data_IF_104573569602
#
_entry.id   IF_104573569602
#
_cell.length_a   1.000
_cell.length_b   1.000
_cell.length_c   1.000
_cell.angle_alpha   90.00
_cell.angle_beta   90.00
_cell.angle_gamma   90.00
#
_symmetry.space_group_name_H-M   'P 1'
#
loop_
_entity.id
_entity.type
_entity.pdbx_description
1 polymer ?
#
# COMPACT_ATOMS: atom_id res chain seq x y z
N UNK A 1 -21.90 -2.19 -2.64
CA UNK A 1 -21.31 -1.79 -1.08
C UNK A 1 -20.43 -2.86 -0.67
N UNK A 2 -19.10 -1.67 -0.23
CA UNK A 2 -18.01 -2.50 0.05
C UNK A 2 -17.98 -3.56 1.26
N UNK A 3 -17.86 -4.34 1.64
CA UNK A 3 -17.94 -5.35 2.53
C UNK A 3 -17.18 -4.53 3.55
N UNK A 4 -17.37 -3.75 4.81
CA UNK A 4 -16.37 -3.17 5.85
C UNK A 4 -16.60 -4.38 6.67
N UNK A 5 -15.76 -5.79 6.35
CA UNK A 5 -15.48 -6.81 7.39
C UNK A 5 -14.51 -6.92 7.56
N UNK A 6 -13.93 -6.79 9.01
CA UNK A 6 -12.61 -7.63 9.22
C UNK A 6 -12.53 -9.36 8.45
N UNK A 7 -11.14 -9.15 8.19
CA UNK A 7 -11.10 -10.73 7.72
C UNK A 7 -11.06 -11.30 8.88
N UNK A 8 -11.67 -12.98 8.42
CA UNK A 8 -11.84 -13.98 9.56
C UNK A 8 -10.61 -14.71 9.65
N UNK A 9 -9.77 -15.01 8.21
CA UNK A 9 -8.98 -15.73 8.13
C UNK A 9 -7.92 -14.88 7.33
N UNK A 10 -6.57 -15.26 7.76
CA UNK A 10 -5.22 -14.35 6.91
C UNK A 10 -4.44 -15.56 6.69
N UNK A 11 -4.07 -15.61 5.74
CA UNK A 11 -3.09 -16.56 5.18
C UNK A 11 -1.74 -15.61 4.88
N UNK A 12 -0.63 -16.09 5.34
CA UNK A 12 0.79 -15.65 5.92
C UNK A 12 1.93 -16.40 5.47
N UNK A 13 2.88 -15.79 5.01
CA UNK A 13 4.39 -16.25 4.32
C UNK A 13 5.39 -15.50 4.73
N UNK A 14 6.10 -16.11 5.76
CA UNK A 14 7.15 -14.94 6.64
C UNK A 14 7.12 -14.00 7.79
N UNK A 15 8.08 -12.92 8.63
CA UNK A 15 7.50 -12.80 9.18
C UNK A 15 6.05 -12.55 10.12
N UNK A 16 5.81 -13.09 10.64
CA UNK A 16 4.12 -12.82 11.17
C UNK A 16 3.94 -11.83 12.30
N UNK A 17 5.68 -11.31 13.31
CA UNK A 17 5.38 -11.01 14.05
C UNK A 17 5.20 -9.38 13.75
N UNK A 18 5.68 -8.86 12.81
CA UNK A 18 4.91 -8.14 12.18
C UNK A 18 3.76 -7.27 12.11
N UNK A 19 2.78 -8.54 12.04
CA UNK A 19 1.36 -8.05 12.23
C UNK A 19 0.86 -7.37 13.72
N UNK A 20 1.74 -7.29 14.97
CA UNK A 20 1.92 -6.32 16.03
C UNK A 20 2.71 -5.07 16.03
N UNK A 21 3.06 -4.63 15.08
CA UNK A 21 4.22 -3.76 14.96
C UNK A 21 2.92 -2.42 14.30
N UNK A 22 3.77 -1.63 14.97
CA UNK A 22 3.08 -0.57 14.25
C UNK A 22 3.72 -0.34 12.89
N UNK A 23 2.57 0.17 12.00
CA UNK A 23 2.34 0.55 10.70
C UNK A 23 2.01 1.71 9.90
N UNK A 24 2.56 1.69 8.80
CA UNK A 24 2.13 2.53 7.94
C UNK A 24 1.68 2.01 6.42
N UNK A 25 0.97 2.39 6.05
CA UNK A 25 0.19 2.02 4.46
C UNK A 25 0.60 3.17 3.08
N UNK A 26 0.96 2.67 2.58
CA UNK A 26 2.11 3.48 1.71
C UNK A 26 1.01 3.37 -0.13
N UNK A 27 0.18 4.49 -0.12
CA UNK A 27 -0.59 3.78 -1.44
C UNK A 27 -0.57 4.95 -2.20
N UNK A 28 -0.98 4.84 -3.68
CA UNK A 28 -0.77 5.70 -4.80
C UNK A 28 -0.60 4.81 -6.02
N UNK A 29 -0.52 5.71 -6.97
CA UNK A 29 -0.41 6.08 -8.89
C UNK A 29 0.02 4.61 -8.84
N UNK A 30 0.22 3.59 -9.74
CA UNK A 30 0.48 2.71 -10.68
C UNK A 30 1.81 3.21 -11.28
N UNK A 31 1.98 4.49 -12.01
CA UNK A 31 2.50 5.17 -12.79
C UNK A 31 2.76 6.46 -12.17
N UNK A 32 3.20 6.68 -10.79
CA UNK A 32 3.62 7.64 -10.22
C UNK A 32 4.82 9.16 -11.13
N UNK A 33 4.28 9.75 -11.14
CA UNK A 33 5.51 10.89 -11.81
C UNK A 33 6.84 11.08 -10.73
N UNK A 34 7.83 11.33 -11.95
CA UNK A 34 9.28 11.46 -11.00
C UNK A 34 9.20 12.25 -9.59
N UNK A 35 8.59 12.97 -9.12
CA UNK A 35 8.20 13.37 -7.94
C UNK A 35 7.14 12.54 -6.52
N UNK A 36 6.26 11.67 -7.37
CA UNK A 36 5.52 10.51 -7.36
C UNK A 36 6.58 9.82 -6.05
N UNK A 37 7.59 9.28 -7.13
CA UNK A 37 8.35 8.23 -6.88
C UNK A 37 9.37 8.88 -5.85
N UNK A 38 10.03 9.82 -5.94
CA UNK A 38 10.54 10.80 -4.75
C UNK A 38 10.04 10.45 -3.10
N UNK A 39 8.74 10.83 -3.66
CA UNK A 39 7.69 11.13 -2.51
C UNK A 39 7.54 9.75 -1.95
N UNK A 40 7.46 8.67 -2.69
CA UNK A 40 7.15 7.41 -2.07
C UNK A 40 8.66 6.44 -1.55
N UNK A 41 9.41 6.80 -2.29
CA UNK A 41 10.37 6.66 -1.41
C UNK A 41 11.41 7.29 -0.38
N UNK A 42 11.13 8.68 0.08
CA UNK A 42 11.18 9.63 1.02
C UNK A 42 10.10 8.66 1.87
N UNK A 43 8.86 9.07 2.00
CA UNK A 43 8.30 8.80 3.03
C UNK A 43 8.20 7.43 3.71
N UNK A 44 8.38 6.42 2.64
CA UNK A 44 8.67 4.88 2.85
C UNK A 44 9.91 4.90 3.81
N UNK A 45 11.78 5.40 3.15
CA UNK A 45 12.58 5.13 3.98
C UNK A 45 12.45 5.54 5.18
N UNK A 46 11.86 7.11 5.60
CA UNK A 46 11.81 7.25 6.96
C UNK A 46 11.11 6.67 7.46
N UNK A 47 9.89 6.31 7.43
CA UNK A 47 8.80 5.58 8.59
C UNK A 47 9.34 4.24 8.76
N UNK A 48 10.09 3.53 8.06
CA UNK A 48 11.11 2.18 7.90
C UNK A 48 12.11 2.32 8.58
N UNK A 49 12.87 3.42 8.33
CA UNK A 49 14.26 3.80 9.02
C UNK A 49 13.84 4.44 10.81
N UNK A 50 12.42 4.61 11.00
CA UNK A 50 12.04 4.81 12.52
C UNK A 50 10.99 3.89 12.94
N UNK A 51 11.28 2.48 13.09
CA UNK A 51 10.62 1.07 13.22
C UNK A 51 9.66 1.11 12.86
N UNK A 52 8.73 1.28 11.90
CA UNK A 52 7.24 1.67 11.18
C UNK A 52 7.38 0.05 9.99
N UNK A 53 6.26 -0.64 10.45
CA UNK A 53 6.40 -1.89 9.24
C UNK A 53 5.65 -1.32 8.66
N UNK A 54 5.92 -0.89 6.68
CA UNK A 54 5.38 -0.06 5.80
C UNK A 54 4.54 -1.42 5.33
N UNK A 55 3.49 -1.13 5.43
CA UNK A 55 2.14 -1.74 4.45
C UNK A 55 1.71 -0.98 2.98
N UNK A 56 2.02 -2.31 2.38
CA UNK A 56 1.04 -1.83 0.95
C UNK A 56 0.40 -3.19 -0.23
N UNK A 57 0.43 -3.15 -1.26
CA UNK A 57 -0.23 -4.41 -2.40
C UNK A 57 0.38 -4.95 -3.19
N UNK A 58 1.85 -4.49 -3.53
CA UNK A 58 2.52 -4.77 -4.35
C UNK A 58 2.21 -4.79 -5.26
N UNK A 59 1.39 -3.31 -5.59
CA UNK A 59 1.30 -2.95 -7.23
C UNK A 59 2.57 -2.42 -7.50
N UNK A 60 2.39 -2.06 -8.94
CA UNK A 60 3.46 -1.75 -9.83
C UNK A 60 3.36 0.26 -9.28
N UNK A 61 4.33 0.56 -9.14
CA UNK A 61 4.47 2.42 -8.91
C UNK A 61 5.12 2.55 -7.59
N UNK A 62 3.77 3.08 -6.80
CA UNK A 62 4.07 3.69 -5.11
C UNK A 62 4.06 2.43 -4.07
N UNK A 63 3.12 1.50 -4.77
CA UNK A 63 3.46 0.43 -3.86
C UNK A 63 4.66 -0.47 -4.29
N UNK A 64 4.92 -0.85 -4.98
CA UNK A 64 6.36 -1.82 -5.27
C UNK A 64 7.80 -0.40 -4.62
N UNK A 65 7.94 0.68 -4.69
CA UNK A 65 8.63 1.70 -4.55
C UNK A 65 8.53 1.42 -2.80
N UNK A 66 7.19 1.89 -2.37
CA UNK A 66 7.23 1.78 -0.95
C UNK A 66 8.18 0.72 -0.22
N UNK A 67 8.15 -0.74 -0.58
CA UNK A 67 8.35 -1.82 -0.55
C UNK A 67 9.83 -1.80 -0.34
N UNK A 68 10.35 -1.51 -1.99
CA UNK A 68 12.09 -1.15 -1.93
C UNK A 68 12.95 -0.75 -1.40
N UNK A 69 11.92 0.66 -1.04
CA UNK A 69 12.72 1.37 0.16
C UNK A 69 12.33 1.58 1.17
N UNK A 70 11.53 0.75 2.24
CA UNK A 70 11.68 0.18 3.40
C UNK A 70 12.70 -1.60 3.16
N UNK A 71 12.61 -2.04 2.07
CA UNK A 71 14.19 -3.33 2.58
C UNK A 71 15.46 -2.61 2.25
N UNK A 72 15.46 -1.44 1.49
CA UNK A 72 16.84 -0.83 1.42
C UNK A 72 17.05 0.33 2.77
N UNK A 73 16.34 0.27 3.47
CA UNK A 73 16.61 1.09 4.70
C UNK A 73 16.82 -0.03 5.85
N UNK A 74 17.02 -1.24 5.57
CA UNK A 74 16.51 -2.49 6.74
C UNK A 74 15.52 -2.54 7.49
N UNK A 75 14.14 -1.87 7.11
CA UNK A 75 13.16 -1.79 7.82
C UNK A 75 12.16 -3.25 7.20
N UNK A 76 11.02 -2.85 8.18
CA UNK A 76 10.08 -3.95 7.88
C UNK A 76 8.89 -3.59 6.97
N UNK A 77 9.10 -4.76 6.11
CA UNK A 77 7.69 -4.73 5.15
C UNK A 77 6.58 -5.66 4.97
N UNK A 78 5.69 -5.36 4.65
CA UNK A 78 4.48 -6.26 4.81
C UNK A 78 3.43 -5.86 3.31
N UNK A 79 3.31 -6.88 2.71
CA UNK A 79 2.78 -7.18 1.43
C UNK A 79 1.05 -7.97 1.56
N UNK A 80 0.28 -6.96 1.47
CA UNK A 80 -1.14 -7.35 1.24
C UNK A 80 -1.42 -7.94 -0.30
N UNK A 81 -1.50 -9.64 -0.32
CA UNK A 81 -1.82 -9.58 -1.80
C UNK A 81 -3.66 -9.86 -2.02
N UNK A 82 -3.70 -9.60 -3.34
CA UNK A 82 -5.19 -10.24 -3.96
C UNK A 82 -5.49 -11.83 -4.43
N UNK A 83 -4.69 -12.55 -3.91
CA UNK A 83 -4.62 -13.67 -4.54
C UNK A 83 -4.19 -15.00 -3.75
N UNK A 84 -4.05 -15.79 -3.65
CA UNK A 84 -3.59 -17.24 -2.77
C UNK A 84 -1.86 -16.92 -2.86
N UNK A 85 -1.39 -16.83 -1.70
CA UNK A 85 0.43 -17.49 -1.45
C UNK A 85 0.65 -18.83 -2.56
N UNK A 86 -0.16 -19.13 -3.19
CA UNK A 86 0.85 -20.33 -3.70
C UNK A 86 0.79 -20.42 -5.02
N UNK A 87 -0.06 -19.40 -5.60
CA UNK A 87 -0.33 -19.19 -6.96
C UNK A 87 1.49 -18.19 -7.47
N UNK A 88 1.18 -17.99 -8.85
CA UNK A 88 2.02 -16.64 -9.06
C UNK A 88 1.74 -15.02 -8.65
N UNK A 89 2.59 -14.52 -8.55
CA UNK A 89 2.45 -13.34 -7.30
C UNK A 89 2.18 -12.65 -8.91
N UNK A 90 1.04 -11.62 -8.48
CA UNK A 90 0.63 -10.49 -9.35
C UNK A 90 0.30 -8.77 -8.61
N UNK A 91 1.29 -8.31 -9.53
CA UNK A 91 2.12 -8.06 -10.63
C UNK A 91 3.11 -8.93 -10.94
N UNK A 92 3.11 -9.79 -12.25
CA UNK A 92 4.73 -10.83 -12.67
C UNK A 92 5.46 -9.81 -12.23
N UNK A 93 5.92 -8.79 -12.87
CA UNK A 93 7.02 -7.28 -12.64
C UNK A 93 7.60 -7.89 -10.58
N UNK A 94 6.82 -7.70 -10.46
CA UNK A 94 7.12 -7.93 -8.61
C UNK A 94 7.86 -8.85 -7.72
N UNK A 95 7.52 -10.02 -8.83
CA UNK A 95 7.97 -11.66 -8.44
C UNK A 95 9.03 -11.66 -7.18
N UNK A 96 10.05 -11.23 -7.94
CA UNK A 96 11.49 -10.46 -7.42
C UNK A 96 11.27 -10.03 -5.95
N UNK A 97 10.31 -8.88 -6.10
CA UNK A 97 10.15 -8.04 -4.68
C UNK A 97 9.65 -8.44 -3.62
N UNK A 98 8.00 -9.45 -3.96
CA UNK A 98 7.81 -10.27 -2.90
C UNK A 98 8.59 -11.26 -2.44
N UNK A 99 9.61 -11.88 -3.16
CA UNK A 99 10.94 -12.71 -2.69
C UNK A 99 11.93 -12.53 -1.72
N UNK A 100 12.61 -11.03 -2.02
CA UNK A 100 13.04 -10.09 -1.13
C UNK A 100 12.02 -9.82 -0.25
N UNK A 101 10.98 -9.48 0.03
CA UNK A 101 10.56 -9.05 1.16
C UNK A 101 10.61 -10.63 1.92
N UNK A 102 10.23 -10.76 1.65
CA UNK A 102 10.43 -12.61 2.59
C UNK A 102 11.78 -13.13 3.39
N UNK A 103 12.54 -12.88 1.60
CA UNK A 103 14.19 -13.17 2.69
C UNK A 103 14.91 -12.32 3.30
N UNK A 104 13.93 -11.10 3.60
CA UNK A 104 14.55 -9.98 4.33
C UNK A 104 13.78 -9.65 5.49
N UNK A 105 13.65 -11.01 6.09
CA UNK A 105 12.26 -10.91 7.21
C UNK A 105 10.96 -10.23 7.42
N UNK A 106 10.57 -9.89 6.48
CA UNK A 106 8.82 -9.16 5.50
C UNK A 106 8.29 -9.95 5.70
N UNK A 107 6.94 -9.53 5.38
CA UNK A 107 5.83 -10.57 5.41
C UNK A 107 5.07 -10.71 3.94
N UNK A 108 4.14 -11.57 3.24
CA UNK A 108 3.49 -11.76 2.49
C UNK A 108 2.21 -11.96 3.52
N UNK A 109 0.82 -11.06 3.09
CA UNK A 109 -0.37 -11.49 3.38
C UNK A 109 -1.22 -11.87 2.50
N UNK A 110 -2.47 -12.71 2.94
CA UNK A 110 -3.70 -11.97 1.54
C UNK A 110 -4.80 -13.49 2.53
N UNK A 111 -6.14 -12.62 1.95
CA UNK A 111 -7.40 -13.13 2.61
C UNK A 111 -7.64 -14.45 1.47
N UNK A 112 -7.42 -14.67 0.62
CA UNK A 112 -7.89 -15.61 -0.35
C UNK A 112 -7.00 -16.44 -0.09
N UNK A 113 -7.67 -17.85 -0.27
CA UNK A 113 -7.49 -19.16 0.15
C UNK A 113 -6.18 -19.71 -0.84
N UNK A 114 -5.45 -20.52 -1.38
CA UNK A 114 -4.37 -21.34 -1.85
C UNK A 114 -5.41 -22.02 -3.12
N UNK A 115 -4.60 -21.42 -4.58
CA UNK A 115 -5.11 -21.99 -5.71
C UNK A 115 -5.90 -20.98 -6.02
N UNK A 116 -6.43 -19.39 -5.33
CA UNK A 116 -7.18 -18.58 -6.14
C UNK A 116 -6.16 -17.50 -7.02
N UNK A 117 -6.87 -16.96 -8.37
CA UNK A 117 -6.11 -16.36 -8.68
C UNK A 117 -6.19 -15.02 -8.65
N UNK A 118 -5.60 -13.81 -8.74
CA UNK A 118 -5.90 -12.59 -8.69
C UNK A 118 -7.11 -12.29 -9.94
N UNK A 119 -7.81 -11.20 -9.73
CA UNK A 119 -8.72 -10.65 -10.34
C UNK A 119 -8.91 -9.06 -9.72
N UNK A 120 -9.62 -8.18 -10.74
CA UNK A 120 -9.44 -6.76 -10.94
C UNK A 120 -10.31 -6.93 -9.41
N UNK A 121 -11.75 -7.46 -9.18
CA UNK A 121 -12.65 -7.24 -7.94
C UNK A 121 -11.37 -7.49 -6.78
N UNK A 122 -10.89 -8.39 -6.56
CA UNK A 122 -10.00 -8.97 -4.98
C UNK A 122 -8.99 -7.74 -5.25
N UNK A 123 -8.28 -6.93 -6.22
CA UNK A 123 -7.26 -5.73 -6.07
C UNK A 123 -7.92 -4.76 -4.85
N UNK A 124 -9.19 -4.20 -5.46
CA UNK A 124 -10.10 -3.54 -4.72
C UNK A 124 -10.50 -3.66 -3.38
N UNK A 125 -11.06 -5.21 -3.13
CA UNK A 125 -11.32 -5.76 -1.89
C UNK A 125 -10.52 -5.56 -0.73
N UNK A 126 -8.82 -6.32 -1.57
CA UNK A 126 -7.90 -5.87 -0.57
C UNK A 126 -7.55 -4.87 -0.10
N UNK A 127 -7.42 -3.44 -0.93
CA UNK A 127 -7.03 -2.68 -0.53
C UNK A 127 -7.80 -1.76 0.75
N UNK A 128 -8.81 -2.19 1.26
CA UNK A 128 -9.69 -2.14 2.94
C UNK A 128 -8.28 -2.84 3.97
N UNK A 129 -7.61 -3.50 3.71
CA UNK A 129 -6.80 -4.66 4.60
C UNK A 129 -5.68 -3.38 4.66
N UNK A 130 -5.23 -2.76 3.24
CA UNK A 130 -3.70 -2.23 4.17
C UNK A 130 -4.31 -0.90 4.88
N UNK A 131 -5.10 -0.17 4.67
CA UNK A 131 -5.85 1.12 5.71
C UNK A 131 -6.04 0.51 6.58
N UNK A 132 -6.74 -0.85 7.01
CA UNK A 132 -7.38 -1.34 8.11
C UNK A 132 -6.63 -1.58 9.05
N UNK A 133 -5.01 -2.61 8.26
CA UNK A 133 -4.23 -3.09 9.59
C UNK A 133 -2.95 -2.34 9.67
N UNK A 134 -3.08 -1.18 9.55
CA UNK A 134 -2.39 0.32 9.27
C UNK A 134 -2.89 1.11 10.44
N UNK A 135 -1.49 1.68 11.53
CA UNK A 135 -1.85 3.12 12.07
C UNK A 135 -2.17 4.51 11.39
N UNK A 136 -1.83 3.99 10.19
CA UNK A 136 -1.96 5.69 9.43
C UNK A 136 -1.65 5.29 8.05
N UNK A 137 -2.59 5.90 7.42
CA UNK A 137 -2.53 5.78 5.46
C UNK A 137 -1.39 6.99 5.05
N UNK A 138 -0.84 6.83 3.90
CA UNK A 138 -0.27 7.79 3.17
C UNK A 138 -0.48 7.54 1.86
N UNK A 139 -1.24 8.83 1.07
CA UNK A 139 -1.56 8.82 -0.21
C UNK A 139 -0.42 9.40 -1.20
N UNK A 140 0.48 8.98 -1.62
CA UNK A 140 1.57 9.56 -2.47
C UNK A 140 1.04 10.42 -3.15
N UNK A 141 0.65 9.96 -4.32
CA UNK A 141 -0.15 10.13 -5.61
C UNK A 141 -1.53 10.01 -6.30
N UNK A 142 -2.30 10.44 -6.13
CA UNK A 142 -3.70 9.93 -7.09
C UNK A 142 -4.69 10.39 -7.81
N UNK A 143 -4.89 10.39 -9.08
CA UNK A 143 -5.66 11.16 -9.64
C UNK A 143 -7.93 10.98 -9.32
N UNK A 144 -8.30 11.60 -9.79
CA UNK A 144 -9.81 11.60 -9.73
C UNK A 144 -9.96 9.98 -9.50
N UNK A 145 -10.86 9.40 -8.65
CA UNK A 145 -11.54 7.79 -9.33
C UNK A 145 -9.83 6.96 -9.32
N UNK A 146 -8.75 6.97 -8.64
CA UNK A 146 -7.90 6.44 -8.82
C UNK A 146 -7.89 5.26 -8.13
N UNK A 147 -7.43 3.65 -8.44
CA UNK A 147 -7.64 2.64 -7.45
C UNK A 147 -6.99 2.89 -6.40
N UNK A 148 -6.30 3.75 -5.71
CA UNK A 148 -5.95 3.83 -4.22
C UNK A 148 -6.90 4.68 -3.56
N UNK A 149 -8.07 5.08 -4.11
CA UNK A 149 -8.83 5.87 -3.65
C UNK A 149 -9.95 4.83 -2.89
N UNK A 150 -10.14 3.36 -3.33
CA UNK A 150 -10.17 2.53 -2.33
C UNK A 150 -10.03 2.56 -1.06
N UNK A 151 -8.40 2.41 -0.37
CA UNK A 151 -7.61 2.35 0.40
C UNK A 151 -7.67 3.86 1.18
N UNK A 152 -7.64 4.74 0.43
CA UNK A 152 -8.79 6.18 1.20
C UNK A 152 -9.43 6.54 1.64
N UNK A 153 -10.73 5.73 0.88
CA UNK A 153 -12.51 5.66 1.63
C UNK A 153 -12.37 4.82 2.62
N UNK A 154 -11.57 3.82 2.61
CA UNK A 154 -11.63 2.79 4.14
C UNK A 154 -10.72 3.33 5.11
N UNK A 155 -9.82 4.75 4.88
CA UNK A 155 -9.32 4.89 6.09
C UNK A 155 -10.35 5.96 6.67
N UNK A 156 -10.87 6.62 5.73
CA UNK A 156 -11.49 7.66 6.32
C UNK A 156 -13.45 7.07 7.30
N UNK A 157 -13.61 5.75 6.30
CA UNK A 157 -14.34 5.35 6.72
C UNK A 157 -14.38 4.55 8.26
N UNK A 158 -13.37 3.99 8.32
CA UNK A 158 -12.74 3.78 9.76
C UNK A 158 -11.90 4.26 10.69
N UNK A 159 -12.24 5.62 10.34
CA UNK A 159 -11.49 7.36 11.04
C UNK A 159 -9.94 6.58 11.52
N UNK A 160 -9.52 6.10 10.47
CA UNK A 160 -7.73 6.03 10.23
C UNK A 160 -7.77 7.13 10.40
N UNK A 161 -5.95 7.71 10.77
CA UNK A 161 -5.08 8.74 10.50
C UNK A 161 -4.75 8.46 8.97
N UNK A 162 -4.99 9.50 8.10
CA UNK A 162 -4.94 9.71 6.44
C UNK A 162 -4.45 11.00 6.30
N UNK A 163 -2.84 11.09 5.62
CA UNK A 163 -2.29 12.07 5.54
C UNK A 163 -2.10 11.71 3.47
N UNK A 164 -2.06 12.88 3.31
CA UNK A 164 -1.72 13.27 1.59
C UNK A 164 -0.63 13.73 1.39
N UNK A 165 0.26 13.52 0.47
CA UNK A 165 1.57 14.10 -0.33
C UNK A 165 1.02 15.86 -1.03
N UNK A 166 1.67 16.86 0.17
CA UNK A 166 1.65 18.13 -0.78
C UNK A 166 2.56 18.65 -1.62
N UNK A 167 2.13 18.61 -2.69
CA UNK A 167 3.15 18.71 -3.63
C UNK A 167 3.14 20.43 -4.34
N UNK A 168 4.43 20.71 -4.12
CA UNK A 168 4.12 22.51 -4.99
C UNK A 168 3.67 22.97 -5.77
N UNK A 169 3.11 23.54 -6.30
CA UNK A 169 1.78 23.78 -7.70
C UNK A 169 2.93 23.77 -9.08
N UNK A 170 4.04 23.54 -8.70
CA UNK A 170 5.17 24.37 -10.14
C UNK A 170 5.96 22.74 -10.51
N UNK A 171 5.62 21.83 -9.52
CA UNK A 171 6.41 20.64 -9.90
C UNK A 171 5.56 19.65 -10.46
N UNK A 172 4.62 19.17 -9.84
CA UNK A 172 3.42 18.09 -10.75
C UNK A 172 2.54 18.56 -11.43
N UNK A 173 1.59 18.11 -12.49
CA UNK A 173 0.67 18.31 -12.96
C UNK A 173 -0.60 18.35 -12.09
N UNK A 174 -1.61 19.45 -11.91
CA UNK A 174 -2.82 19.01 -11.46
C UNK A 174 -3.60 17.60 -11.56
N UNK A 175 -3.20 17.07 -12.87
CA UNK A 175 -4.40 15.96 -13.00
C UNK A 175 -3.93 14.85 -12.53
N UNK A 176 -2.32 14.89 -11.73
CA UNK A 176 -2.55 13.67 -11.50
C UNK A 176 -1.85 13.72 -9.72
N UNK A 177 -2.79 14.70 -9.38
CA UNK A 177 -2.98 15.03 -8.02
C UNK A 177 -4.37 15.56 -7.21
N UNK A 178 -4.91 15.32 -7.57
CA UNK A 178 -6.78 15.55 -8.00
C UNK A 178 -7.01 15.01 -6.72
N UNK A 179 -6.63 14.31 -6.13
CA UNK A 179 -6.89 13.23 -4.90
C UNK A 179 -6.30 13.79 -3.77
N UNK A 180 -5.00 13.79 -4.12
CA UNK A 180 -4.07 14.62 -2.84
C UNK A 180 -4.70 16.21 -2.57
N UNK A 181 -5.29 16.93 -3.72
CA UNK A 181 -5.66 18.47 -2.99
C UNK A 181 -7.02 18.51 -2.34
N UNK A 182 -7.75 17.65 -2.95
CA UNK A 182 -9.52 17.36 -2.26
C UNK A 182 -9.33 16.44 -0.58
N UNK A 183 -8.10 15.95 -0.43
CA UNK A 183 -7.96 15.69 0.77
C UNK A 183 -7.41 17.03 1.63
N UNK A 184 -6.48 17.51 0.90
CA UNK A 184 -5.79 18.64 1.80
C UNK A 184 -6.63 19.66 1.89
N UNK A 185 -7.59 20.03 1.15
CA UNK A 185 -8.48 20.85 1.16
C UNK A 185 -9.84 20.46 1.96
N UNK A 186 -9.94 19.44 2.60
CA UNK A 186 -10.96 18.73 3.00
C UNK A 186 -12.27 18.64 1.95
N UNK A 187 -12.17 18.65 0.88
CA UNK A 187 -12.98 18.48 0.18
C UNK A 187 -13.53 17.27 -0.09
N UNK A 188 -14.51 16.18 0.50
CA UNK A 188 -14.90 14.63 0.54
C UNK A 188 -16.45 14.67 0.59
#
# INVERSE_FOLDING_TARGET
>A
KQKNVAPILLYAKGNTDLLNQKSVAIIGSRTPTIEGEKAATYFSKEFASNGFNIVSGLALGCDALAHQSALKANGATTAILAHGLDVSIYPKENKDLAKSIVENNGLLISEYGFGTPCTSYQLVERDRLQSGMSTATVLIQSKINGGSMHAVNFALYNQRLLYAVNYKANLVDVSVIQENIHLLEGRN
#
